data_IF_217612581489
#
_entry.id   IF_217612581489
#
_cell.length_a   1.000
_cell.length_b   1.000
_cell.length_c   1.000
_cell.angle_alpha   90.00
_cell.angle_beta   90.00
_cell.angle_gamma   90.00
#
_symmetry.space_group_name_H-M   'P 1'
#
loop_
_entity.id
_entity.type
_entity.pdbx_description
1 polymer ?
#
# COMPACT_ATOMS: atom_id res chain seq x y z
N UNK A 1 19.27 -1.18 0.78
CA UNK A 1 18.67 -0.56 -0.35
C UNK A 1 17.08 -0.23 -0.76
N UNK A 2 16.74 0.61 -0.79
CA UNK A 2 15.43 1.44 -1.42
C UNK A 2 14.27 -0.07 -1.19
N UNK A 3 14.45 -1.23 -2.12
CA UNK A 3 13.77 -2.46 -1.95
C UNK A 3 13.59 -3.01 -1.15
N UNK A 4 14.03 -2.70 -0.04
CA UNK A 4 13.95 -3.29 1.33
C UNK A 4 13.48 -2.31 2.20
N UNK A 5 12.89 -1.11 1.87
CA UNK A 5 12.25 0.35 2.69
C UNK A 5 10.91 -0.36 3.75
N UNK A 6 10.56 0.16 4.35
CA UNK A 6 9.29 -0.15 4.91
C UNK A 6 8.26 0.88 5.31
N UNK A 7 8.89 2.56 4.69
CA UNK A 7 8.25 3.46 4.27
C UNK A 7 7.20 3.25 3.21
N UNK A 8 5.39 2.84 3.80
CA UNK A 8 4.58 3.14 2.75
C UNK A 8 4.00 4.36 2.28
N UNK A 9 4.43 5.54 2.91
CA UNK A 9 3.78 7.09 2.44
C UNK A 9 2.75 7.44 3.33
N UNK A 10 2.56 7.99 3.72
CA UNK A 10 1.69 8.97 4.59
C UNK A 10 0.47 9.77 3.92
N UNK A 11 0.53 10.22 2.96
CA UNK A 11 -0.90 10.93 2.48
C UNK A 11 -0.69 10.05 0.91
N UNK A 12 -1.97 10.35 -0.18
CA UNK A 12 -1.53 9.83 -0.65
C UNK A 12 -0.74 10.23 -2.35
N UNK A 13 -0.41 11.29 -2.27
CA UNK A 13 1.08 12.15 -2.85
C UNK A 13 2.00 11.34 -2.57
N UNK A 14 2.38 11.60 -1.38
CA UNK A 14 3.48 10.51 -0.92
C UNK A 14 3.45 9.00 -1.17
N UNK A 15 2.77 7.92 -1.03
CA UNK A 15 2.29 7.04 -2.07
C UNK A 15 2.69 6.90 -3.57
N UNK A 16 1.74 7.54 -3.57
CA UNK A 16 2.37 7.85 -5.36
C UNK A 16 4.32 8.32 -5.70
N UNK A 17 4.38 9.07 -4.91
CA UNK A 17 5.76 9.58 -5.32
C UNK A 17 6.76 8.28 -4.96
N UNK A 18 6.61 7.43 -4.04
CA UNK A 18 7.06 5.70 -3.73
C UNK A 18 6.90 5.18 -4.44
N UNK A 19 5.68 5.02 -5.01
CA UNK A 19 5.61 3.80 -6.23
C UNK A 19 6.13 4.43 -7.29
N UNK A 20 6.36 5.52 -7.96
CA UNK A 20 7.15 5.82 -9.06
C UNK A 20 8.74 6.03 -9.06
N UNK A 21 9.02 5.88 -7.75
CA UNK A 21 10.68 5.75 -7.11
C UNK A 21 10.58 4.07 -7.35
N UNK A 22 9.95 3.42 -6.58
CA UNK A 22 10.02 1.77 -6.53
C UNK A 22 9.96 1.19 -8.66
N UNK A 23 8.69 1.80 -8.91
CA UNK A 23 8.88 1.52 -10.38
C UNK A 23 9.98 1.96 -11.14
N UNK A 24 11.05 2.62 -11.23
CA UNK A 24 12.78 3.01 -10.91
C UNK A 24 13.22 1.95 -10.92
N UNK A 25 13.51 1.40 -9.35
CA UNK A 25 14.12 0.02 -8.99
C UNK A 25 13.84 -1.11 -9.76
N UNK A 26 12.36 -1.35 -10.06
CA UNK A 26 11.87 -2.33 -10.53
C UNK A 26 12.68 -2.23 -12.22
N UNK A 27 12.63 -1.29 -12.97
CA UNK A 27 13.20 -1.17 -14.04
C UNK A 27 14.79 -1.45 -14.17
N UNK A 28 15.39 -1.18 -13.12
CA UNK A 28 16.90 -1.30 -13.22
C UNK A 28 17.01 -3.05 -12.58
N UNK A 29 16.24 -3.69 -11.74
CA UNK A 29 15.98 -4.51 -11.01
C UNK A 29 16.26 -5.71 -12.55
N UNK A 30 15.30 -5.88 -13.58
CA UNK A 30 14.75 -5.88 -14.77
C UNK A 30 15.95 -5.99 -16.01
N UNK A 31 16.37 -4.58 -16.06
CA UNK A 31 17.32 -4.42 -16.46
C UNK A 31 18.99 -5.02 -16.52
N UNK A 32 19.13 -5.86 -14.83
CA UNK A 32 20.10 -6.67 -14.64
C UNK A 32 20.16 -7.50 -14.60
N UNK A 33 18.66 -8.59 -15.04
CA UNK A 33 18.04 -9.89 -15.67
C UNK A 33 19.10 -10.14 -16.35
N UNK A 34 19.03 -9.86 -17.83
CA UNK A 34 19.78 -10.57 -18.81
C UNK A 34 21.36 -10.52 -18.48
N UNK A 35 21.96 -10.01 -17.31
CA UNK A 35 23.34 -9.75 -17.12
C UNK A 35 23.63 -10.87 -16.40
N UNK A 36 23.03 -11.19 -15.20
CA UNK A 36 22.78 -12.33 -14.31
C UNK A 36 22.72 -13.72 -14.46
N UNK A 37 21.95 -13.48 -15.75
CA UNK A 37 21.62 -14.79 -16.67
C UNK A 37 22.53 -15.35 -17.32
N UNK A 38 23.48 -14.37 -17.78
CA UNK A 38 24.67 -14.39 -18.87
C UNK A 38 25.99 -14.70 -17.72
N UNK A 39 25.96 -14.10 -16.95
CA UNK A 39 26.75 -14.78 -15.85
C UNK A 39 26.59 -16.37 -15.32
N UNK A 40 25.27 -16.28 -15.08
CA UNK A 40 24.82 -18.01 -14.55
C UNK A 40 25.14 -18.84 -15.78
N UNK A 41 24.58 -18.50 -17.09
CA UNK A 41 24.75 -19.20 -18.17
C UNK A 41 26.35 -19.81 -18.82
N UNK A 42 27.43 -18.66 -18.35
CA UNK A 42 28.41 -18.66 -18.97
C UNK A 42 29.27 -19.87 -17.60
N UNK A 43 28.61 -19.23 -16.92
CA UNK A 43 29.38 -19.88 -15.30
C UNK A 43 28.95 -22.00 -15.42
N UNK A 44 27.62 -22.27 -16.24
CA UNK A 44 27.46 -23.37 -16.54
C UNK A 44 27.88 -24.24 -17.55
N UNK A 45 28.43 -23.15 -18.46
CA UNK A 45 29.22 -23.82 -19.55
C UNK A 45 30.43 -24.64 -19.16
N UNK A 46 31.07 -23.21 -18.19
CA UNK A 46 32.48 -23.80 -17.86
C UNK A 46 32.49 -25.45 -17.05
N UNK A 47 31.38 -24.74 -15.81
CA UNK A 47 31.33 -26.65 -15.21
C UNK A 47 30.75 -27.83 -16.00
N UNK A 48 30.34 -27.52 -17.42
CA UNK A 48 30.26 -28.65 -18.56
C UNK A 48 31.51 -29.04 -18.75
N UNK A 49 32.11 -28.04 -18.99
CA UNK A 49 33.35 -28.29 -19.99
C UNK A 49 34.54 -28.76 -18.79
N UNK A 50 34.71 -29.63 -17.61
CA UNK A 50 35.11 -29.91 -16.72
C UNK A 50 36.32 -28.95 -16.31
N UNK A 51 35.95 -27.45 -16.13
CA UNK A 51 37.09 -26.62 -15.43
C UNK A 51 37.63 -27.25 -14.33
N UNK A 52 39.05 -26.55 -13.83
CA UNK A 52 39.45 -27.60 -12.79
C UNK A 52 38.88 -26.73 -11.48
N UNK A 53 37.99 -25.37 -11.50
CA UNK A 53 37.87 -24.73 -10.42
C UNK A 53 36.39 -24.89 -10.67
N UNK A 54 35.20 -26.14 -11.43
CA UNK A 54 34.18 -26.37 -11.39
C UNK A 54 33.32 -26.23 -10.07
N UNK A 55 33.39 -26.67 -8.60
CA UNK A 55 33.03 -27.06 -7.65
C UNK A 55 32.83 -25.36 -7.11
N UNK A 56 34.16 -24.52 -6.97
CA UNK A 56 34.09 -23.15 -7.10
C UNK A 56 32.95 -22.19 -7.74
N UNK A 57 32.92 -22.39 -8.65
CA UNK A 57 32.41 -21.70 -10.24
C UNK A 57 30.89 -22.10 -9.59
N UNK A 58 30.24 -23.10 -9.68
CA UNK A 58 29.01 -23.91 -9.15
C UNK A 58 28.43 -23.32 -7.99
N UNK A 59 29.40 -23.13 -6.73
CA UNK A 59 28.80 -22.43 -5.67
C UNK A 59 28.64 -21.05 -6.25
N UNK A 60 29.51 -20.39 -6.72
CA UNK A 60 29.26 -19.02 -7.32
C UNK A 60 28.08 -18.48 -7.94
N UNK A 61 27.60 -19.56 -8.63
CA UNK A 61 26.58 -19.38 -9.57
C UNK A 61 24.94 -19.54 -8.18
N UNK A 62 25.05 -20.74 -7.88
CA UNK A 62 24.10 -20.93 -6.45
C UNK A 62 24.05 -19.77 -5.47
N UNK A 63 24.76 -18.98 -5.13
CA UNK A 63 24.98 -18.05 -4.34
C UNK A 63 24.62 -16.65 -4.59
N UNK A 64 24.84 -16.23 -6.37
CA UNK A 64 24.40 -15.50 -6.94
C UNK A 64 23.02 -15.18 -7.17
N UNK A 65 22.26 -16.85 -7.94
CA UNK A 65 21.11 -16.83 -7.89
C UNK A 65 19.98 -16.87 -6.98
N UNK A 66 20.33 -17.43 -5.96
CA UNK A 66 19.51 -17.17 -4.37
C UNK A 66 19.33 -16.17 -3.78
N UNK A 67 20.75 -14.60 -4.27
CA UNK A 67 20.65 -13.57 -3.77
C UNK A 67 19.81 -12.62 -4.19
N UNK A 68 19.91 -12.85 -6.42
CA UNK A 68 18.91 -12.44 -7.12
C UNK A 68 17.40 -12.78 -7.00
N UNK A 69 16.91 -14.20 -6.43
CA UNK A 69 15.83 -14.31 -6.38
C UNK A 69 15.47 -13.52 -4.97
N UNK A 70 15.97 -13.90 -3.95
CA UNK A 70 15.47 -13.04 -2.91
C UNK A 70 15.59 -11.46 -3.22
N UNK A 71 16.22 -10.82 -3.56
CA UNK A 71 16.18 -9.26 -4.08
C UNK A 71 14.72 -9.17 -5.04
N UNK A 72 14.38 -10.09 -5.72
CA UNK A 72 13.27 -10.01 -6.76
C UNK A 72 11.66 -9.91 -5.81
N UNK A 73 11.79 -11.05 -5.09
CA UNK A 73 10.77 -11.19 -4.04
C UNK A 73 10.88 -10.11 -2.93
N UNK A 74 12.27 -9.43 -2.48
CA UNK A 74 11.49 -8.15 -1.60
C UNK A 74 10.91 -7.15 -2.34
N UNK A 75 11.36 -6.94 -3.88
CA UNK A 75 11.37 -5.73 -4.55
C UNK A 75 9.90 -5.90 -5.08
N UNK A 76 9.13 -7.16 -5.01
CA UNK A 76 7.93 -7.69 -5.35
C UNK A 76 6.61 -7.33 -4.25
N UNK A 77 7.27 -8.05 -2.67
CA UNK A 77 6.72 -7.85 -1.44
C UNK A 77 6.41 -6.28 -1.48
N UNK A 78 7.31 -5.35 -1.83
CA UNK A 78 7.72 -3.62 -1.44
C UNK A 78 6.32 -3.07 -2.85
N UNK A 79 6.43 -3.66 -3.71
CA UNK A 79 5.52 -3.53 -4.76
C UNK A 79 3.75 -3.44 -4.17
N UNK A 80 3.99 -4.93 -3.71
CA UNK A 80 2.09 -4.72 -2.72
C UNK A 80 2.30 -3.95 -1.88
N UNK A 81 2.69 -4.13 -1.07
CA UNK A 81 2.71 -3.11 0.47
C UNK A 81 2.51 -1.88 -0.52
N UNK A 82 2.99 -0.93 -1.05
CA UNK A 82 2.60 0.22 -1.70
C UNK A 82 1.62 0.02 -2.47
N UNK A 83 0.84 -0.37 -3.32
CA UNK A 83 -0.41 -0.95 -3.55
C UNK A 83 -0.92 -0.67 -2.88
N UNK A 84 -1.50 -1.74 -1.74
CA UNK A 84 -2.56 -1.35 -0.44
C UNK A 84 -2.42 -0.60 0.07
N UNK A 85 -1.18 0.71 0.41
CA UNK A 85 -1.30 1.22 0.83
C UNK A 85 -1.77 2.56 0.02
N UNK A 86 -1.56 2.87 -1.87
CA UNK A 86 -2.45 3.56 -2.32
C UNK A 86 -4.06 3.19 -2.21
N UNK A 87 -3.98 1.85 -2.32
CA UNK A 87 -5.52 1.29 -2.38
C UNK A 87 -6.18 2.29 -1.34
N UNK A 88 -5.67 1.70 -0.19
CA UNK A 88 -6.30 2.36 1.14
C UNK A 88 -6.08 4.13 1.66
N UNK A 89 -5.42 5.28 0.80
CA UNK A 89 -5.34 6.37 0.82
C UNK A 89 -6.32 6.74 -0.46
N UNK A 90 -6.30 6.53 -1.05
CA UNK A 90 -7.45 6.53 -2.51
C UNK A 90 -8.83 6.74 -2.07
N UNK A 91 -9.07 5.69 -0.69
CA UNK A 91 -10.17 5.24 -0.06
C UNK A 91 -10.90 6.19 0.80
N UNK A 92 -9.60 6.55 1.82
CA UNK A 92 -10.13 7.76 2.47
C UNK A 92 -10.23 8.59 1.88
N UNK A 93 -9.42 8.93 0.87
CA UNK A 93 -9.76 10.58 0.08
C UNK A 93 -11.04 11.13 -0.59
N UNK A 94 -11.78 9.30 -1.32
CA UNK A 94 -12.88 9.80 -2.00
C UNK A 94 -14.11 9.66 -1.23
N UNK A 95 -14.19 9.11 0.13
CA UNK A 95 -14.81 8.82 1.03
C UNK A 95 -14.44 10.35 2.17
N UNK A 96 -13.76 11.23 2.26
CA UNK A 96 -14.03 12.35 2.35
C UNK A 96 -14.19 13.14 1.34
N UNK A 97 -14.29 13.04 0.49
CA UNK A 97 -14.84 13.91 -0.77
C UNK A 97 -16.57 13.34 -0.77
N UNK A 98 -16.87 12.24 -0.61
CA UNK A 98 -18.03 11.87 -0.66
C UNK A 98 -18.95 12.73 1.06
N UNK A 99 -17.92 12.53 1.84
CA UNK A 99 -18.86 13.30 3.01
C UNK A 99 -18.80 14.82 2.83
N UNK A 100 -18.14 15.22 2.61
CA UNK A 100 -18.27 17.02 2.13
C UNK A 100 -19.21 17.21 1.25
N UNK A 101 -19.36 16.39 0.01
CA UNK A 101 -20.01 16.82 -0.94
C UNK A 101 -21.82 16.34 -0.35
N UNK A 102 -22.28 15.17 0.73
CA UNK A 102 -23.36 14.92 1.64
C UNK A 102 -23.33 15.79 2.17
N UNK A 103 -22.82 17.02 3.01
CA UNK A 103 -23.01 17.66 3.87
C UNK A 103 -23.33 19.54 3.18
N UNK A 104 -22.42 19.47 1.94
CA UNK A 104 -22.93 20.22 1.06
C UNK A 104 -24.53 20.74 0.87
N UNK A 105 -24.66 19.19 0.27
CA UNK A 105 -26.13 19.25 -0.40
C UNK A 105 -27.82 19.15 0.86
N UNK A 106 -26.77 18.55 1.92
CA UNK A 106 -27.76 18.38 2.97
C UNK A 106 -29.06 19.74 3.51
N UNK A 107 -28.65 20.81 3.15
CA UNK A 107 -29.10 22.21 3.97
C UNK A 107 -30.02 22.48 2.40
N UNK A 108 -29.59 21.87 1.24
CA UNK A 108 -31.06 22.10 -0.30
C UNK A 108 -31.69 21.06 0.14
N UNK A 109 -31.42 19.84 0.57
CA UNK A 109 -32.55 19.15 0.40
C UNK A 109 -33.46 19.54 1.70
N UNK A 110 -33.10 19.98 3.34
CA UNK A 110 -33.49 20.40 4.09
C UNK A 110 -34.39 21.63 4.12
N UNK A 111 -34.47 22.49 2.59
CA UNK A 111 -35.32 23.96 2.73
C UNK A 111 -36.57 23.46 2.66
N UNK A 112 -37.33 24.28 3.52
CA UNK A 112 -38.97 24.26 3.49
C UNK A 112 -39.23 25.32 2.88
N UNK A 113 -38.52 26.02 1.78
CA UNK A 113 -38.68 27.14 0.85
C UNK A 113 -39.55 26.35 -0.38
N UNK A 114 -41.22 26.52 -0.45
CA UNK A 114 -41.73 26.23 -1.29
C UNK A 114 -42.42 27.44 -2.35
N UNK A 115 -41.83 28.59 -2.79
CA UNK A 115 -42.17 29.49 -3.39
C UNK A 115 -43.14 30.41 -2.86
N UNK A 116 -43.72 31.48 -2.97
CA UNK A 116 -44.82 32.56 -2.99
C UNK A 116 -45.28 32.49 -4.65
N UNK A 117 -44.85 31.85 -5.31
CA UNK A 117 -45.81 32.21 -6.69
C UNK A 117 -45.76 31.19 -7.53
N UNK A 118 -45.89 31.10 -9.04
CA UNK A 118 -46.00 30.11 -9.55
C UNK A 118 -44.71 29.80 -10.26
N UNK A 119 -44.06 31.23 -10.73
CA UNK A 119 -43.07 30.65 -11.34
C UNK A 119 -41.76 30.59 -10.34
N UNK A 120 -41.84 31.21 -9.12
CA UNK A 120 -40.86 30.41 -7.95
C UNK A 120 -41.10 29.25 -7.43
N UNK A 121 -42.44 28.27 -7.54
CA UNK A 121 -42.35 26.96 -7.74
C UNK A 121 -41.84 26.36 -8.94
N UNK A 122 -42.08 26.84 -10.06
CA UNK A 122 -41.62 25.99 -11.33
C UNK A 122 -39.86 26.04 -10.68
N UNK A 123 -39.14 27.16 -11.09
CA UNK A 123 -37.89 27.07 -10.55
C UNK A 123 -37.44 26.48 -9.18
N UNK A 124 -37.70 26.05 -8.11
CA UNK A 124 -37.29 25.64 -7.07
C UNK A 124 -37.86 23.53 -7.99
N UNK A 125 -39.08 23.52 -8.68
CA UNK A 125 -38.99 22.17 -8.58
C UNK A 125 -37.91 21.76 -9.99
N UNK A 126 -37.52 22.90 -10.99
CA UNK A 126 -36.48 22.56 -11.81
C UNK A 126 -34.80 22.01 -11.03
N UNK A 127 -35.18 22.93 -9.56
CA UNK A 127 -33.44 23.30 -8.64
C UNK A 127 -33.50 21.48 -8.04
N UNK A 128 -35.00 20.93 -7.56
CA UNK A 128 -34.99 19.81 -7.06
C UNK A 128 -34.85 18.51 -8.02
N UNK A 129 -35.28 18.77 -9.30
CA UNK A 129 -34.75 17.92 -10.64
C UNK A 129 -33.81 17.00 -10.93
N UNK A 130 -32.70 18.60 -10.70
CA UNK A 130 -31.15 18.91 -11.11
C UNK A 130 -30.65 17.99 -9.58
N UNK A 131 -31.02 18.29 -8.48
CA UNK A 131 -30.71 17.19 -7.41
C UNK A 131 -30.99 16.15 -7.09
N UNK A 132 -31.77 15.97 -7.68
CA UNK A 132 -32.18 14.40 -7.72
C UNK A 132 -31.76 13.75 -8.81
N UNK A 133 -31.37 14.13 -10.01
CA UNK A 133 -30.21 13.65 -11.04
C UNK A 133 -28.80 13.85 -10.30
N UNK A 134 -28.55 14.63 -9.31
CA UNK A 134 -27.24 14.74 -8.98
C UNK A 134 -26.76 13.45 -7.64
N UNK A 135 -28.21 12.99 -7.10
CA UNK A 135 -27.79 12.13 -5.96
C UNK A 135 -28.14 11.03 -6.98
N UNK A 136 -28.35 10.24 -7.55
CA UNK A 136 -29.02 9.42 -8.69
C UNK A 136 -26.98 9.03 -9.07
N UNK A 137 -26.51 10.38 -9.81
CA UNK A 137 -25.06 10.53 -10.13
C UNK A 137 -24.44 9.65 -8.77
N UNK A 138 -23.97 9.99 -7.80
CA UNK A 138 -23.45 9.81 -6.74
C UNK A 138 -23.33 8.56 -6.07
N UNK A 139 -24.96 8.27 -6.43
CA UNK A 139 -24.91 7.60 -5.69
C UNK A 139 -24.04 6.38 -6.63
N UNK A 140 -23.71 6.38 -7.65
CA UNK A 140 -22.32 5.39 -8.35
C UNK A 140 -21.00 5.75 -7.50
N UNK A 141 -20.88 7.03 -6.78
CA UNK A 141 -19.24 7.18 -5.99
C UNK A 141 -19.91 6.11 -4.83
N UNK A 142 -20.63 6.04 -4.30
CA UNK A 142 -21.03 5.16 -3.35
C UNK A 142 -21.20 3.72 -3.52
N UNK A 143 -21.51 3.38 -4.77
CA UNK A 143 -21.79 1.90 -4.92
C UNK A 143 -19.72 1.58 -5.03
N UNK A 144 -18.89 2.56 -5.86
CA UNK A 144 -17.42 2.43 -6.20
C UNK A 144 -16.85 2.66 -4.73
N UNK A 145 -17.00 3.03 -3.84
CA UNK A 145 -16.42 3.25 -2.70
C UNK A 145 -16.52 1.86 -1.96
N UNK A 146 -18.15 1.44 -1.88
CA UNK A 146 -18.21 0.01 -1.35
C UNK A 146 -17.31 -0.93 -1.66
N UNK A 147 -17.73 -1.17 -3.06
CA UNK A 147 -16.55 -1.73 -3.62
C UNK A 147 -15.00 -2.02 -3.62
N UNK A 148 -14.21 -0.83 -3.35
CA UNK A 148 -13.00 -0.32 -3.06
C UNK A 148 -13.12 -0.81 -1.70
N UNK A 149 -13.66 -0.35 -0.47
CA UNK A 149 -13.60 -0.64 0.47
C UNK A 149 -13.48 -2.17 0.89
N UNK A 150 -14.60 -2.90 -0.07
CA UNK A 150 -14.19 -4.81 0.15
C UNK A 150 -13.01 -5.13 -0.33
N UNK A 151 -12.18 -4.56 -1.30
CA UNK A 151 -11.22 -4.92 -2.48
C UNK A 151 -9.75 -4.81 -1.02
N UNK A 152 -9.99 -3.59 -0.11
CA UNK A 152 -9.12 -2.76 0.64
C UNK A 152 -8.91 -4.07 1.59
N UNK A 153 -7.58 -4.73 1.32
CA UNK A 153 -6.67 -5.73 1.94
C UNK A 153 -6.63 -4.95 3.04
N UNK A 154 -7.13 -5.20 4.42
CA UNK A 154 -6.47 -4.80 5.69
C UNK A 154 -5.02 -4.43 5.51
N UNK A 155 -4.10 -3.71 5.48
CA UNK A 155 -2.89 -3.25 5.98
C UNK A 155 -3.21 -2.90 7.78
N UNK A 156 -3.72 -3.76 8.19
CA UNK A 156 -4.20 -3.45 9.91
C UNK A 156 -3.32 -2.06 10.34
N UNK A 157 -4.61 -1.00 10.69
CA UNK A 157 -3.99 -0.15 11.41
C UNK A 157 -3.15 -0.50 12.81
N UNK A 158 -2.21 -0.09 13.46
CA UNK A 158 -1.55 -0.30 14.39
C UNK A 158 -3.08 0.20 15.45
N UNK A 159 -3.71 -0.93 15.99
CA UNK A 159 -4.71 -1.36 16.77
C UNK A 159 -4.22 -0.28 17.93
N UNK A 160 -5.24 1.00 18.04
CA UNK A 160 -5.30 2.26 19.01
C UNK A 160 -6.17 1.31 19.69
N UNK A 161 -5.74 0.74 20.99
CA UNK A 161 -6.43 0.15 21.67
C UNK A 161 -6.92 1.67 22.67
N UNK A 162 -8.27 1.99 23.41
CA UNK A 162 -8.88 2.89 24.26
C UNK A 162 -7.94 3.46 25.13
N UNK A 163 -6.73 2.79 25.46
CA UNK A 163 -5.53 3.52 26.40
C UNK A 163 -4.42 3.91 25.52
N UNK A 164 -4.57 4.63 23.91
CA UNK A 164 -3.36 4.91 23.24
C UNK A 164 -2.58 3.97 23.18
N UNK A 165 -2.27 2.79 23.53
CA UNK A 165 -1.15 1.97 23.49
C UNK A 165 -0.98 1.42 21.88
N UNK A 166 0.14 1.84 21.45
CA UNK A 166 0.54 1.22 20.00
C UNK A 166 0.83 -0.37 19.73
N UNK A 167 0.65 -1.51 19.04
CA UNK A 167 0.94 -2.59 19.34
C UNK A 167 1.59 -2.80 17.57
N UNK A 168 2.24 -3.94 17.72
CA UNK A 168 3.00 -4.34 16.22
C UNK A 168 3.12 -6.01 15.85
N UNK A 169 3.01 -6.54 15.21
CA UNK A 169 3.13 -8.00 15.22
C UNK A 169 5.01 -8.04 14.30
N UNK A 170 5.00 -9.15 15.37
CA UNK A 170 6.76 -9.60 14.83
C UNK A 170 6.76 -10.36 13.14
N UNK A 171 7.13 -9.21 12.27
CA UNK A 171 7.43 -10.35 10.98
C UNK A 171 8.55 -11.52 10.74
N UNK A 172 9.53 -10.88 11.49
CA UNK A 172 10.36 -11.68 11.71
C UNK A 172 10.78 -12.43 13.06
N UNK A 173 11.73 -13.60 12.80
CA UNK A 173 12.25 -14.00 14.68
C UNK A 173 13.48 -12.91 14.47
N UNK A 174 13.24 -12.84 16.14
CA UNK A 174 14.65 -11.65 16.19
C UNK A 174 15.16 -11.88 17.68
N UNK A 175 16.12 -12.23 18.08
CA UNK A 175 17.27 -12.77 19.25
C UNK A 175 18.09 -11.98 19.53
N UNK A 176 18.43 -10.89 20.48
CA UNK A 176 19.25 -9.98 20.46
C UNK A 176 20.30 -10.80 21.36
N UNK A 177 21.74 -10.63 21.49
CA UNK A 177 22.74 -11.34 22.06
C UNK A 177 23.17 -10.47 23.33
N UNK A 178 22.42 -9.80 23.73
CA UNK A 178 22.78 -8.54 24.51
C UNK A 178 22.21 -9.15 26.09
N UNK A 179 22.74 -8.69 27.23
CA UNK A 179 22.73 -9.08 28.60
C UNK A 179 20.97 -9.37 28.85
N UNK A 180 20.38 -8.53 28.24
CA UNK A 180 18.70 -8.38 28.25
C UNK A 180 18.23 -8.78 27.27
N UNK A 181 18.05 -10.42 27.66
CA UNK A 181 17.53 -11.16 26.46
C UNK A 181 16.38 -11.07 25.99
N UNK A 182 16.40 -10.49 25.19
CA UNK A 182 14.63 -10.11 23.97
C UNK A 182 14.83 -11.54 22.76
N UNK A 183 13.79 -12.18 22.84
CA UNK A 183 13.58 -12.91 21.47
C UNK A 183 11.92 -12.93 21.23
N UNK A 184 11.96 -12.35 20.10
CA UNK A 184 10.49 -12.67 19.50
C UNK A 184 10.32 -13.42 18.45
N UNK A 185 9.42 -13.92 18.19
CA UNK A 185 9.09 -14.88 17.09
C UNK A 185 7.89 -14.30 16.55
N UNK A 186 8.14 -14.47 14.98
CA UNK A 186 7.37 -14.10 13.61
C UNK A 186 5.80 -14.47 14.26
N UNK A 187 5.13 -13.62 14.22
CA UNK A 187 3.83 -13.48 14.85
C UNK A 187 3.24 -13.03 16.13
N UNK A 188 4.29 -13.16 16.80
CA UNK A 188 4.74 -12.12 18.49
C UNK A 188 3.57 -10.65 18.16
N UNK A 189 2.45 -10.42 19.15
CA UNK A 189 2.01 -8.97 19.25
C UNK A 189 2.87 -8.05 20.07
N UNK A 190 3.45 -7.02 19.91
CA UNK A 190 4.29 -6.22 20.80
C UNK A 190 3.54 -5.21 20.97
N UNK A 191 4.18 -4.99 21.96
CA UNK A 191 4.15 -3.33 22.48
C UNK A 191 4.94 -2.42 22.16
N UNK A 192 4.87 -1.17 21.32
CA UNK A 192 5.61 -0.36 20.99
C UNK A 192 5.74 0.81 22.35
N UNK A 193 6.95 1.26 22.74
CA UNK A 193 7.48 2.02 24.08
C UNK A 193 7.86 3.30 23.38
N UNK A 194 7.22 4.03 23.18
CA UNK A 194 7.28 5.60 22.99
C UNK A 194 8.27 6.30 23.76
N UNK A 195 9.42 7.33 23.61
CA UNK A 195 10.00 7.80 25.25
C UNK A 195 9.26 8.54 25.76
N UNK A 196 7.97 9.14 26.00
CA UNK A 196 7.15 9.60 26.93
C UNK A 196 6.41 8.60 28.00
N UNK A 197 6.32 7.41 27.69
CA UNK A 197 6.06 6.08 28.63
C UNK A 197 7.16 5.01 29.14
N UNK A 198 7.70 5.85 30.01
CA UNK A 198 8.49 5.71 31.08
C UNK A 198 8.38 5.22 32.41
#
# INVERSE_FOLDING_TARGET
PIAASTNRGRDLIGVQNLIKKHQAVLAEINNHENRVKGVCQTGEEMVSEDHFASEEIQKKIQGLTDKWQQLKEKAMQRKQDLDDSLQAHQYFADANEAESWMKEKEPIVGSQDYGKDEDSAEALEKKHEALMADLEAFGNTIHALREQAQSCRQQETPVIDQAGKEFVIALYEYTEKSPREVSMKKGDVLTLLNSNNK
#
